data_IF_805502490645
#
_entry.id   IF_805502490645
#
_cell.length_a   1.000
_cell.length_b   1.000
_cell.length_c   1.000
_cell.angle_alpha   90.00
_cell.angle_beta   90.00
_cell.angle_gamma   90.00
#
_symmetry.space_group_name_H-M   'P 1'
#
loop_
_entity.id
_entity.type
_entity.pdbx_description
1 polymer ?
#
# COMPACT_ATOMS: atom_id res chain seq x y z
N UNK A 1 -8.45 -2.41 -46.77
CA UNK A 1 -8.22 -4.01 -46.70
C UNK A 1 -6.84 -4.34 -46.92
N UNK A 2 -6.17 -4.49 -47.72
CA UNK A 2 -4.67 -5.23 -47.38
C UNK A 2 -3.76 -3.94 -47.52
N UNK A 3 -3.57 -2.76 -47.32
CA UNK A 3 -2.75 -2.35 -46.98
C UNK A 3 -2.63 -1.83 -45.69
N UNK A 4 -4.08 -1.68 -45.05
CA UNK A 4 -4.69 -1.50 -43.25
C UNK A 4 -3.47 -2.50 -42.69
N UNK A 5 -3.67 -4.21 -43.20
CA UNK A 5 -2.99 -5.18 -42.17
C UNK A 5 -1.47 -4.82 -42.49
N UNK A 6 -0.95 -4.32 -43.28
CA UNK A 6 0.28 -3.96 -42.97
C UNK A 6 0.45 -3.47 -42.31
N UNK A 7 -0.05 -1.97 -42.22
CA UNK A 7 0.09 -0.77 -41.70
C UNK A 7 0.03 -0.83 -39.91
N UNK A 8 -1.10 -1.89 -39.72
CA UNK A 8 -1.17 -2.48 -38.33
C UNK A 8 -0.53 -3.45 -37.74
N UNK A 9 0.17 -3.87 -38.91
CA UNK A 9 1.63 -4.75 -38.68
C UNK A 9 2.87 -4.10 -38.17
N UNK A 10 3.21 -3.11 -38.39
CA UNK A 10 4.08 -2.13 -38.12
C UNK A 10 3.86 -1.31 -36.72
N UNK A 11 3.06 -1.44 -36.46
CA UNK A 11 2.60 -0.47 -35.28
C UNK A 11 2.16 -1.33 -33.99
N UNK A 12 1.76 -2.74 -34.75
CA UNK A 12 1.95 -3.52 -33.01
C UNK A 12 3.31 -3.45 -32.21
N UNK A 13 4.43 -3.26 -32.34
CA UNK A 13 5.56 -3.92 -31.61
C UNK A 13 5.91 -2.99 -30.56
N UNK A 14 5.23 -1.48 -31.15
CA UNK A 14 5.21 -0.16 -30.91
C UNK A 14 4.16 0.19 -29.64
N UNK A 15 2.76 -0.62 -29.98
CA UNK A 15 2.02 -0.79 -28.85
C UNK A 15 2.03 -1.47 -27.75
N UNK A 16 2.59 -3.03 -27.94
CA UNK A 16 2.82 -3.68 -26.98
C UNK A 16 4.26 -3.20 -26.14
N UNK A 17 4.84 -2.82 -26.76
CA UNK A 17 6.32 -2.02 -25.86
C UNK A 17 5.59 -0.79 -25.00
N UNK A 18 4.62 -0.05 -25.50
CA UNK A 18 3.65 1.08 -24.73
C UNK A 18 2.92 0.33 -23.67
N UNK A 19 2.08 -0.44 -23.72
CA UNK A 19 1.64 -1.50 -22.94
C UNK A 19 2.50 -2.12 -21.69
N UNK A 20 3.36 -2.72 -22.28
CA UNK A 20 5.15 -3.47 -21.16
C UNK A 20 5.00 -1.83 -20.36
N UNK A 21 6.06 -0.99 -20.75
CA UNK A 21 6.59 -0.08 -20.47
C UNK A 21 5.24 0.95 -19.35
N UNK A 22 4.06 0.81 -19.40
CA UNK A 22 2.83 1.35 -18.99
C UNK A 22 2.37 0.74 -17.71
N UNK A 23 2.35 -0.80 -17.62
CA UNK A 23 2.17 -1.90 -16.72
C UNK A 23 3.40 -1.80 -15.60
N UNK A 24 4.81 -1.92 -16.05
CA UNK A 24 5.98 -1.79 -15.26
C UNK A 24 6.23 -0.44 -14.58
N UNK A 25 5.64 0.56 -15.11
CA UNK A 25 5.24 1.80 -14.22
C UNK A 25 3.96 1.53 -13.16
N UNK A 26 3.17 1.19 -13.51
CA UNK A 26 2.35 1.13 -12.66
C UNK A 26 2.30 -0.03 -11.69
N UNK A 27 2.92 -1.06 -11.68
CA UNK A 27 3.59 -2.11 -11.15
C UNK A 27 4.26 -1.44 -10.06
N UNK A 28 5.60 -0.68 -10.42
CA UNK A 28 6.41 0.08 -9.90
C UNK A 28 5.87 1.47 -9.10
N UNK A 29 5.13 1.94 -9.18
CA UNK A 29 4.21 3.01 -8.56
C UNK A 29 3.39 2.34 -7.32
N UNK A 30 2.78 0.99 -7.60
CA UNK A 30 1.89 0.59 -6.93
C UNK A 30 3.15 -0.55 -5.75
N UNK A 31 3.88 -0.80 -6.05
CA UNK A 31 5.22 -1.42 -4.80
C UNK A 31 5.94 -0.68 -4.48
N UNK A 32 5.65 0.38 -4.61
CA UNK A 32 6.54 1.87 -4.01
C UNK A 32 5.55 2.86 -3.49
N UNK A 33 4.28 2.74 -3.49
CA UNK A 33 3.54 3.13 -2.74
C UNK A 33 3.20 3.22 -1.26
N UNK A 34 2.46 3.99 -0.40
CA UNK A 34 2.74 3.67 0.76
C UNK A 34 1.66 2.71 1.46
N UNK A 35 1.94 1.67 2.60
CA UNK A 35 1.48 0.76 3.23
C UNK A 35 0.09 1.32 3.68
N UNK A 36 0.06 2.85 4.36
CA UNK A 36 -1.18 3.13 4.70
C UNK A 36 -0.52 4.75 4.82
N UNK A 37 -1.85 5.29 3.92
CA UNK A 37 -1.73 6.46 3.96
C UNK A 37 -1.16 7.54 4.89
N UNK A 38 0.13 8.52 4.93
CA UNK A 38 0.48 9.17 6.04
C UNK A 38 -0.23 9.99 6.39
N UNK A 39 -1.44 10.93 5.83
CA UNK A 39 -2.02 11.54 6.91
C UNK A 39 -3.07 10.78 7.40
N UNK A 40 -3.54 9.75 6.93
CA UNK A 40 -4.03 9.00 8.24
C UNK A 40 -3.23 8.72 9.49
N UNK A 41 -1.96 8.16 9.28
CA UNK A 41 -0.88 8.14 10.38
C UNK A 41 -0.58 9.32 11.13
N UNK A 42 -0.43 10.13 10.74
CA UNK A 42 -0.07 11.58 11.31
C UNK A 42 -1.90 12.16 11.87
N UNK A 43 -3.41 11.29 11.80
CA UNK A 43 -3.96 11.63 12.55
C UNK A 43 -4.60 10.75 13.99
N UNK A 44 -3.42 9.86 13.85
CA UNK A 44 -3.51 9.32 15.34
C UNK A 44 -2.47 9.83 16.34
N UNK A 45 -3.56 9.65 17.33
CA UNK A 45 -3.25 10.53 18.71
C UNK A 45 -2.92 9.59 19.95
N UNK A 46 -1.77 9.79 20.78
CA UNK A 46 -1.20 8.77 21.63
C UNK A 46 -2.42 8.77 23.07
N UNK A 47 -2.94 7.40 23.03
CA UNK A 47 -4.08 7.16 24.21
C UNK A 47 -5.35 6.97 23.25
N UNK A 48 -5.54 7.33 22.23
CA UNK A 48 -6.48 6.75 21.62
C UNK A 48 -6.48 4.84 21.74
N UNK A 49 -7.83 4.36 21.71
CA UNK A 49 -8.23 3.48 21.90
C UNK A 49 -8.27 2.49 20.28
N UNK A 50 -8.11 0.75 20.67
CA UNK A 50 -8.47 0.41 19.32
C UNK A 50 -9.33 0.58 18.14
N UNK A 51 -10.45 1.01 18.69
CA UNK A 51 -11.54 1.30 18.13
C UNK A 51 -11.50 2.24 16.97
N UNK A 52 -10.75 3.35 17.83
CA UNK A 52 -10.21 4.93 17.42
C UNK A 52 -9.57 4.80 16.24
N UNK A 53 -8.40 4.25 16.59
CA UNK A 53 -7.25 3.54 15.95
C UNK A 53 -7.99 3.08 14.23
N UNK A 54 -9.00 2.06 14.69
CA UNK A 54 -9.28 1.26 13.54
C UNK A 54 -10.43 1.84 12.66
N UNK A 55 -11.00 3.11 13.21
CA UNK A 55 -11.89 3.94 12.30
C UNK A 55 -10.95 4.50 11.26
N UNK A 56 -9.59 5.39 12.00
CA UNK A 56 -8.81 5.65 11.08
C UNK A 56 -8.20 5.37 10.18
N UNK A 57 -7.42 4.13 10.46
CA UNK A 57 -6.64 3.44 9.36
C UNK A 57 -7.63 1.91 9.16
N UNK A 58 -8.71 1.86 9.26
CA UNK A 58 -9.26 0.54 9.23
C UNK A 58 -8.73 -0.43 9.76
N UNK A 59 -8.97 -1.48 9.29
CA UNK A 59 -8.91 -3.04 9.82
C UNK A 59 -7.46 -3.67 9.23
N UNK A 60 -6.95 -3.94 10.77
CA UNK A 60 -4.99 -4.10 10.41
C UNK A 60 -5.56 -5.59 9.64
N UNK A 61 -4.29 -5.87 8.81
CA UNK A 61 -3.77 -7.01 7.86
C UNK A 61 -3.58 -8.40 8.25
N UNK A 62 -2.81 -7.77 9.57
CA UNK A 62 -2.71 -9.04 10.47
C UNK A 62 -2.53 -8.65 12.12
N UNK A 63 -3.01 -9.30 12.92
CA UNK A 63 -3.10 -8.98 14.66
C UNK A 63 -2.00 -10.05 14.83
N UNK A 64 -0.99 -9.34 16.01
CA UNK A 64 0.31 -10.84 16.36
C UNK A 64 -0.27 -11.00 17.84
N UNK A 65 0.28 -12.46 18.35
CA UNK A 65 -0.24 -12.90 19.44
C UNK A 65 0.24 -11.74 20.97
N UNK A 66 1.26 -11.01 20.82
CA UNK A 66 1.74 -9.79 21.18
C UNK A 66 1.27 -8.48 21.41
N UNK A 67 -0.27 -8.73 21.19
CA UNK A 67 -0.95 -7.69 20.33
C UNK A 67 -0.96 -6.63 19.44
N UNK A 68 0.27 -6.67 18.71
CA UNK A 68 0.57 -5.78 17.43
C UNK A 68 -0.12 -5.45 16.48
N UNK A 69 -0.21 -4.85 16.17
CA UNK A 69 -1.05 -4.66 14.77
C UNK A 69 -0.07 -4.42 13.67
N UNK A 70 -0.22 -5.13 12.59
CA UNK A 70 0.23 -4.78 11.68
C UNK A 70 -0.46 -4.40 10.11
N UNK A 71 -0.29 -3.40 9.09
CA UNK A 71 -1.09 -2.45 8.39
C UNK A 71 -0.27 -2.58 7.06
N UNK A 72 -0.36 -3.66 6.11
CA UNK A 72 -0.24 -4.08 4.86
C UNK A 72 -0.88 -4.26 3.71
N UNK A 73 -0.54 -3.54 2.63
CA UNK A 73 -1.45 -3.42 1.49
C UNK A 73 -0.98 -4.45 0.32
N UNK A 74 -1.44 -5.11 -0.29
CA UNK A 74 -0.87 -6.48 -1.21
C UNK A 74 -0.34 -5.45 -2.61
N UNK A 75 0.65 -6.16 -2.66
CA UNK A 75 1.22 -5.77 -3.75
C UNK A 75 2.57 -4.00 -3.24
N UNK A 76 2.07 -3.75 -2.04
CA UNK A 76 3.03 -2.64 -1.86
C UNK A 76 4.57 -3.43 -0.53
N UNK A 77 5.86 -2.87 -1.02
CA UNK A 77 6.95 -3.45 -0.57
C UNK A 77 7.23 -2.48 0.77
N UNK A 78 6.18 -2.58 1.84
CA UNK A 78 6.71 -2.24 3.26
C UNK A 78 5.11 -2.46 4.26
N UNK A 79 4.78 -1.91 5.43
CA UNK A 79 4.05 -2.11 6.41
C UNK A 79 4.21 -1.09 7.65
N UNK A 80 3.38 -1.01 8.37
CA UNK A 80 2.94 -0.31 9.50
C UNK A 80 2.53 -1.15 10.63
N UNK A 81 3.79 -0.82 11.86
CA UNK A 81 3.66 -1.62 13.13
C UNK A 81 2.84 -0.63 13.86
N UNK A 82 1.57 -0.69 14.50
CA UNK A 82 0.88 0.00 16.30
C UNK A 82 1.40 -1.03 17.24
N UNK A 83 1.62 -0.21 18.37
CA UNK A 83 2.01 -0.97 19.83
C UNK A 83 0.71 0.01 20.45
N UNK A 84 0.46 -1.19 21.32
CA UNK A 84 -0.13 -0.98 22.39
C UNK A 84 0.28 -0.88 23.78
N UNK A 85 -0.19 -0.21 24.31
CA UNK A 85 0.12 -0.09 25.95
C UNK A 85 -0.49 -0.80 26.31
N UNK A 86 -0.55 -1.42 28.11
CA UNK A 86 -1.19 -2.40 28.69
C UNK A 86 -2.39 -2.28 29.08
N UNK A 87 -2.92 -0.83 28.78
CA UNK A 87 -4.36 -0.23 28.71
C UNK A 87 -5.08 -0.33 27.92
N UNK A 88 -4.20 -0.57 26.82
CA UNK A 88 -5.05 -0.75 25.32
C UNK A 88 -5.30 0.38 24.25
N UNK A 89 -4.38 1.54 24.69
CA UNK A 89 -4.46 2.57 24.13
C UNK A 89 -3.60 2.81 23.12
N UNK A 90 -3.19 3.54 22.02
CA UNK A 90 -2.05 3.66 21.07
C UNK A 90 -1.38 4.49 22.26
N UNK A 91 0.35 4.04 22.31
CA UNK A 91 1.29 4.17 22.66
C UNK A 91 1.86 5.53 22.30
N UNK A 92 1.53 6.05 21.07
CA UNK A 92 1.95 7.42 20.30
C UNK A 92 3.06 6.59 19.13
N UNK A 93 3.65 6.07 19.31
CA UNK A 93 4.72 5.62 18.30
C UNK A 93 3.98 4.06 17.19
N UNK A 94 4.85 4.11 15.96
CA UNK A 94 4.37 3.52 14.63
C UNK A 94 6.18 3.11 13.89
N UNK A 95 6.24 1.68 14.07
CA UNK A 95 6.91 1.34 13.36
C UNK A 95 6.50 1.54 11.41
N UNK A 96 7.51 1.70 10.67
CA UNK A 96 7.06 1.85 9.03
C UNK A 96 8.41 1.25 8.87
N UNK A 97 8.18 0.40 7.72
CA UNK A 97 8.96 -0.89 7.05
C UNK A 97 8.95 -0.91 5.75
N UNK A 98 10.06 -0.68 4.87
CA UNK A 98 9.80 -0.78 3.19
C UNK A 98 11.36 -1.30 2.95
N UNK A 99 11.07 -2.12 2.28
CA UNK A 99 11.61 -3.53 1.19
C UNK A 99 12.23 -2.66 0.35
#
# INVERSE_FOLDING_TARGET
>A
MRSEVNTLKRFAPLLVIILVVGLLAALNHRAFSEPVPIDRIKSLQKGMTQDEVQSILGPPSKIHESGQWTYQRAWVLGFVNIHWKSDGTFNGDFNYERF
#
